data_IF_994957670647
#
_entry.id   IF_994957670647
#
_cell.length_a   1.000
_cell.length_b   1.000
_cell.length_c   1.000
_cell.angle_alpha   90.00
_cell.angle_beta   90.00
_cell.angle_gamma   90.00
#
_symmetry.space_group_name_H-M   'P 1'
#
loop_
_entity.id
_entity.type
_entity.pdbx_description
1 polymer ?
#
# COMPACT_ATOMS: atom_id res chain seq x y z
N UNK A 1 13.32 7.46 0.49
CA UNK A 1 13.59 7.34 1.81
C UNK A 1 12.43 6.65 2.36
N UNK A 2 12.49 5.76 3.73
CA UNK A 2 11.11 5.85 4.60
C UNK A 2 10.94 7.13 5.63
N UNK A 3 9.82 7.68 5.46
CA UNK A 3 9.03 8.35 6.50
C UNK A 3 8.49 8.20 7.40
N UNK A 4 7.18 6.57 7.06
CA UNK A 4 6.50 6.60 7.63
C UNK A 4 6.47 5.12 8.87
N UNK A 5 7.56 5.94 9.34
CA UNK A 5 7.77 4.80 10.86
C UNK A 5 6.60 4.26 11.74
N UNK A 6 6.01 5.50 12.07
CA UNK A 6 4.79 5.34 13.30
C UNK A 6 3.77 4.53 12.34
N UNK A 7 3.34 4.83 11.45
CA UNK A 7 2.28 4.07 10.90
C UNK A 7 2.69 2.44 10.48
N UNK A 8 3.77 1.96 10.26
CA UNK A 8 4.61 0.90 9.88
C UNK A 8 5.12 0.02 10.96
N UNK A 9 5.11 0.98 12.10
CA UNK A 9 5.33 0.13 13.58
C UNK A 9 3.79 -0.38 13.78
N UNK A 10 2.97 0.11 13.77
CA UNK A 10 1.34 0.02 14.02
C UNK A 10 0.39 -1.18 12.58
N UNK A 11 1.39 -1.81 11.51
CA UNK A 11 0.22 -2.03 10.81
C UNK A 11 -0.88 -1.20 10.02
N UNK A 12 -0.39 -0.17 10.17
CA UNK A 12 -1.23 0.67 9.71
C UNK A 12 -0.87 1.43 8.01
N UNK A 13 -1.42 1.34 6.63
CA UNK A 13 -0.99 1.75 5.68
C UNK A 13 -1.76 3.45 5.45
N UNK A 14 -0.89 4.49 4.97
CA UNK A 14 -1.62 5.71 4.90
C UNK A 14 -1.61 6.21 3.77
N UNK A 15 -2.48 7.04 3.56
CA UNK A 15 -1.85 8.04 1.77
C UNK A 15 -0.71 8.83 2.28
N UNK A 16 -0.34 8.53 1.04
CA UNK A 16 1.25 8.99 0.58
C UNK A 16 2.53 8.02 1.01
N UNK A 17 2.24 6.65 1.65
CA UNK A 17 2.91 5.41 1.84
C UNK A 17 3.44 5.42 0.47
N UNK A 18 4.81 5.17 0.11
CA UNK A 18 5.52 4.13 -0.65
C UNK A 18 5.25 2.50 -0.71
N UNK A 19 5.22 2.17 -2.41
CA UNK A 19 4.93 0.46 -1.81
C UNK A 19 6.23 0.00 -1.02
N UNK A 20 7.43 -0.22 -1.18
CA UNK A 20 8.20 -0.44 0.08
C UNK A 20 7.40 -0.02 1.66
N UNK A 21 7.27 0.92 2.02
CA UNK A 21 6.42 1.40 3.36
C UNK A 21 5.23 0.27 3.41
N UNK A 22 4.28 -0.12 2.21
CA UNK A 22 3.28 -0.21 2.33
C UNK A 22 3.83 -1.98 2.50
N UNK A 23 4.96 -1.82 1.92
CA UNK A 23 5.40 -4.13 2.09
C UNK A 23 5.97 -3.82 3.40
N UNK A 24 6.87 -3.04 4.31
CA UNK A 24 6.70 -2.94 5.80
C UNK A 24 5.68 -3.35 6.70
N UNK A 25 5.06 -2.18 6.72
CA UNK A 25 3.53 -2.06 7.40
C UNK A 25 2.59 -3.36 7.45
N UNK A 26 2.33 -3.97 5.58
CA UNK A 26 1.41 -5.08 5.76
C UNK A 26 1.98 -6.22 5.18
N UNK A 27 3.20 -6.45 5.17
CA UNK A 27 3.53 -7.45 3.81
C UNK A 27 3.63 -7.49 2.88
N UNK A 28 3.76 -8.42 2.11
CA UNK A 28 3.45 -9.09 0.69
C UNK A 28 1.51 -9.49 -0.17
N UNK A 29 1.47 -8.76 -0.56
CA UNK A 29 -0.01 -8.83 -0.73
C UNK A 29 -0.36 -9.98 -1.43
N UNK A 30 -1.33 -10.22 -1.79
CA UNK A 30 -2.17 -11.77 -2.16
C UNK A 30 -1.45 -11.00 -3.89
N UNK A 31 -2.25 -10.67 -4.12
CA UNK A 31 -2.38 -10.31 -5.71
C UNK A 31 -2.08 -9.05 -5.62
N UNK A 32 -1.18 -8.20 -7.21
CA UNK A 32 -0.77 -7.37 -7.36
C UNK A 32 -1.16 -7.04 -8.78
N UNK A 33 -1.74 -5.96 -9.13
CA UNK A 33 -2.67 -5.43 -10.24
C UNK A 33 -2.03 -4.11 -11.18
N UNK A 34 -1.29 -4.06 -12.05
CA UNK A 34 -1.23 -2.87 -13.03
C UNK A 34 -1.84 -2.71 -14.05
N UNK A 35 -1.86 -1.09 -14.36
CA UNK A 35 -2.61 -1.17 -15.62
C UNK A 35 -2.59 0.44 -15.57
N UNK A 36 -2.37 1.20 -16.92
CA UNK A 36 -2.02 2.23 -17.47
C UNK A 36 -1.37 3.07 -16.29
N UNK A 37 -0.33 3.04 -15.53
CA UNK A 37 0.46 3.41 -14.18
C UNK A 37 -0.13 3.72 -13.08
N UNK A 38 -1.17 2.74 -12.96
CA UNK A 38 -1.89 2.28 -11.38
C UNK A 38 -2.00 1.49 -11.02
N UNK A 39 -0.95 1.33 -9.47
CA UNK A 39 -1.06 -0.23 -9.16
C UNK A 39 -2.29 -0.39 -8.32
N UNK A 40 -2.53 -1.86 -8.15
CA UNK A 40 -3.51 -1.70 -7.44
C UNK A 40 -3.15 -3.37 -6.57
N UNK A 41 -2.70 -3.14 -5.52
CA UNK A 41 -2.99 -4.47 -4.51
C UNK A 41 -3.84 -4.71 -3.53
N UNK A 42 -4.15 -6.21 -3.50
CA UNK A 42 -5.11 -6.84 -2.87
C UNK A 42 -4.17 -7.83 -1.40
N UNK A 43 -4.85 -7.83 -0.51
CA UNK A 43 -4.23 -8.63 0.83
C UNK A 43 -5.79 -9.43 1.03
N UNK A 44 -6.80 -9.07 1.11
CA UNK A 44 -8.08 -9.48 1.45
C UNK A 44 -9.02 -9.16 0.13
N UNK A 45 -10.90 -9.85 0.12
CA UNK A 45 -11.69 -9.66 -0.44
C UNK A 45 -11.71 -7.95 -0.19
N UNK A 46 -11.68 -7.44 1.44
CA UNK A 46 -12.22 -6.14 1.86
C UNK A 46 -10.98 -5.20 1.83
N UNK A 47 -9.92 -5.95 1.51
CA UNK A 47 -8.56 -4.62 1.62
C UNK A 47 -7.76 -4.52 0.41
N UNK A 48 -7.82 -3.38 0.14
CA UNK A 48 -7.22 -3.13 -0.77
C UNK A 48 -6.15 -1.35 -0.34
N UNK A 49 -5.02 -1.52 -1.28
CA UNK A 49 -4.39 -0.53 -1.49
C UNK A 49 -4.48 0.15 -2.94
N UNK A 50 -4.41 1.18 -3.50
CA UNK A 50 -4.41 1.81 -4.88
C UNK A 50 -3.40 2.85 -4.47
N UNK A 51 -1.78 2.33 -5.64
CA UNK A 51 -1.26 3.21 -6.13
C UNK A 51 -1.04 4.11 -7.04
N UNK A 52 -0.85 5.23 -6.96
CA UNK A 52 -0.74 6.37 -7.87
C UNK A 52 1.01 6.78 -7.99
N UNK A 53 1.42 6.76 -9.14
CA UNK A 53 3.05 7.40 -9.31
C UNK A 53 3.82 7.01 -8.11
N UNK A 54 3.37 5.66 -7.76
CA UNK A 54 4.57 4.88 -6.61
C UNK A 54 3.77 5.39 -5.30
N UNK A 55 2.86 6.24 -4.86
CA UNK A 55 2.32 6.22 -3.44
C UNK A 55 0.88 6.27 -3.52
N UNK A 56 0.46 5.39 -1.99
CA UNK A 56 -1.03 4.96 -1.98
C UNK A 56 -1.95 6.33 -2.52
N UNK A 57 -2.90 6.41 -2.62
CA UNK A 57 -3.57 7.42 -3.29
C UNK A 57 -5.21 6.74 -2.57
N UNK A 58 -5.52 5.98 -2.60
CA UNK A 58 -6.43 5.14 -1.77
C UNK A 58 -6.61 3.78 -1.16
N UNK A 59 -7.09 3.79 0.34
CA UNK A 59 -7.11 2.45 0.93
C UNK A 59 -8.73 1.91 1.14
N UNK A 60 -8.83 0.48 0.87
CA UNK A 60 -10.51 0.22 1.43
C UNK A 60 -9.90 -1.09 2.25
N UNK A 61 -10.81 -0.91 3.18
CA UNK A 61 -10.46 -1.77 4.45
C UNK A 61 -11.93 -2.33 4.89
#
# INVERSE_FOLDING_TARGET
>A
PITHWNEININKPVKGMTEDECLLACGKPQTIQESNGAVQWMYSSSFYLFFKNGHVETIIK
#
